data_IF_054532382694
#
_entry.id   IF_054532382694
#
_cell.length_a   1.000
_cell.length_b   1.000
_cell.length_c   1.000
_cell.angle_alpha   90.00
_cell.angle_beta   90.00
_cell.angle_gamma   90.00
#
_symmetry.space_group_name_H-M   'P 1'
#
loop_
_entity.id
_entity.type
_entity.pdbx_description
1 polymer ?
#
# COMPACT_ATOMS: atom_id res chain seq x y z
N UNK A 1 -0.82 12.77 -30.99
CA UNK A 1 0.77 12.71 -30.96
C UNK A 1 0.45 12.29 -29.46
N UNK A 2 0.75 10.93 -28.95
CA UNK A 2 1.03 10.49 -27.56
C UNK A 2 2.83 10.56 -27.57
N UNK A 3 3.07 11.33 -26.53
CA UNK A 3 4.60 11.54 -26.33
C UNK A 3 4.50 9.92 -25.56
N UNK A 4 5.99 8.89 -25.67
CA UNK A 4 6.45 7.87 -25.04
C UNK A 4 6.81 8.14 -23.83
N UNK A 5 5.88 8.70 -22.90
CA UNK A 5 6.60 9.45 -21.73
C UNK A 5 7.75 7.57 -20.96
N UNK A 6 8.41 7.99 -21.19
CA UNK A 6 9.80 6.46 -20.56
C UNK A 6 9.37 6.20 -19.19
N UNK A 7 9.13 4.67 -19.12
CA UNK A 7 9.04 4.37 -18.39
C UNK A 7 9.85 4.13 -16.68
N UNK A 8 10.95 5.09 -16.81
CA UNK A 8 11.60 5.08 -16.21
C UNK A 8 11.34 6.89 -15.44
N UNK A 9 10.53 7.62 -16.19
CA UNK A 9 10.26 9.24 -15.59
C UNK A 9 8.67 8.79 -15.07
N UNK A 10 7.87 7.87 -15.41
CA UNK A 10 6.42 8.08 -14.50
C UNK A 10 6.97 7.03 -13.12
N UNK A 11 7.67 6.33 -12.93
CA UNK A 11 8.32 5.89 -11.60
C UNK A 11 8.50 7.22 -10.52
N UNK A 12 9.59 8.30 -11.39
CA UNK A 12 10.11 9.09 -10.76
C UNK A 12 9.03 9.61 -10.27
N UNK A 13 7.79 10.57 -10.92
CA UNK A 13 6.96 10.90 -10.79
C UNK A 13 6.25 10.85 -9.92
N UNK A 14 5.78 9.42 -9.60
CA UNK A 14 4.43 8.59 -8.98
C UNK A 14 5.58 8.53 -7.61
N UNK A 15 6.99 8.14 -7.50
CA UNK A 15 7.45 7.90 -5.89
C UNK A 15 7.61 10.02 -5.14
N UNK A 16 7.84 10.82 -6.06
CA UNK A 16 8.15 11.80 -5.34
C UNK A 16 6.21 11.96 -4.99
N UNK A 17 5.39 11.86 -6.04
CA UNK A 17 4.02 11.76 -5.30
C UNK A 17 3.80 11.23 -4.08
N UNK A 18 4.23 10.23 -3.79
CA UNK A 18 4.26 9.09 -2.84
C UNK A 18 4.42 9.95 -1.42
N UNK A 19 5.65 9.93 -1.49
CA UNK A 19 6.87 10.50 -0.54
C UNK A 19 5.53 12.26 -0.24
N UNK A 20 5.58 12.84 -0.98
CA UNK A 20 5.04 13.85 -0.76
C UNK A 20 3.65 14.03 0.06
N UNK A 21 2.42 12.60 -0.27
CA UNK A 21 1.31 12.23 0.39
C UNK A 21 1.99 11.48 1.20
N UNK A 22 2.67 11.03 2.27
CA UNK A 22 2.76 10.13 3.19
C UNK A 22 3.49 11.19 4.20
N UNK A 23 4.02 12.43 3.66
CA UNK A 23 4.27 13.79 4.59
C UNK A 23 3.40 14.22 5.22
N UNK A 24 2.02 14.34 4.09
CA UNK A 24 1.13 15.26 4.19
C UNK A 24 0.01 15.07 5.12
N UNK A 25 -0.17 13.16 5.00
CA UNK A 25 -0.83 12.56 5.94
C UNK A 25 -0.90 13.13 7.19
N UNK A 26 -2.04 13.60 7.33
CA UNK A 26 -2.03 13.84 9.02
C UNK A 26 -2.32 12.69 9.97
N UNK A 27 -1.37 12.97 11.28
CA UNK A 27 -1.29 12.06 12.30
C UNK A 27 -2.21 12.53 13.49
N UNK A 28 -3.71 11.75 13.34
CA UNK A 28 -4.35 12.10 14.06
C UNK A 28 -4.88 10.09 14.82
N UNK A 29 -5.34 10.66 16.23
CA UNK A 29 -5.21 9.30 16.90
C UNK A 29 -5.66 7.65 16.43
N UNK A 30 -6.26 7.71 15.30
CA UNK A 30 -7.20 6.85 14.86
C UNK A 30 -6.76 6.67 13.64
N UNK A 31 -5.58 7.77 13.20
CA UNK A 31 -4.91 7.28 12.21
C UNK A 31 -5.17 8.04 10.64
N UNK A 32 -4.47 8.11 9.83
CA UNK A 32 -4.95 8.40 8.33
C UNK A 32 -4.60 6.93 7.57
N UNK A 33 -5.21 6.43 6.69
CA UNK A 33 -4.95 5.34 6.29
C UNK A 33 -5.08 6.11 4.44
N UNK A 34 -3.49 5.41 3.51
CA UNK A 34 -4.04 5.36 2.38
C UNK A 34 -3.24 4.10 1.88
N UNK A 35 -4.06 3.08 0.80
CA UNK A 35 -3.88 2.12 0.44
C UNK A 35 -3.96 2.23 -1.31
N UNK A 36 -2.87 1.70 -1.64
CA UNK A 36 -2.32 1.56 -3.35
C UNK A 36 -3.05 -0.23 -3.30
N UNK A 37 -3.78 -0.21 -4.70
CA UNK A 37 -4.74 -0.97 -5.28
C UNK A 37 -4.53 -1.39 -6.24
N UNK A 38 -3.99 -2.62 -7.32
CA UNK A 38 -3.86 -2.75 -8.61
C UNK A 38 -5.63 -2.72 -9.59
N UNK A 39 -5.25 -2.41 -10.65
CA UNK A 39 -7.39 -2.23 -11.29
C UNK A 39 -7.08 -3.38 -12.31
N UNK A 40 -8.36 -4.42 -12.32
CA UNK A 40 -9.08 -4.60 -11.12
C UNK A 40 -8.08 -6.32 -10.15
N UNK A 41 -8.68 -6.58 -9.16
CA UNK A 41 -7.62 -6.49 -8.36
C UNK A 41 -7.47 -8.31 -8.21
N UNK A 42 -6.24 -8.62 -8.82
CA UNK A 42 -5.56 -10.30 -7.94
C UNK A 42 -4.51 -9.88 -7.57
N UNK A 43 -4.27 -10.01 -6.14
CA UNK A 43 -3.39 -10.21 -5.10
C UNK A 43 -2.96 -9.62 -4.50
N UNK A 44 -2.84 -8.23 -4.63
CA UNK A 44 -1.92 -7.38 -3.94
C UNK A 44 -2.64 -6.24 -3.04
N UNK A 45 -2.38 -6.05 -1.71
CA UNK A 45 -2.13 -4.97 -1.03
C UNK A 45 -1.16 -4.20 -0.70
N UNK A 46 -1.20 -2.90 -0.69
CA UNK A 46 -0.16 -1.96 0.04
C UNK A 46 -1.15 -0.77 0.93
N UNK A 47 -0.57 -0.97 1.98
CA UNK A 47 -1.27 -0.12 2.79
C UNK A 47 -0.03 1.11 3.77
N UNK A 48 -0.75 2.37 3.71
CA UNK A 48 -0.09 3.07 4.80
C UNK A 48 -0.58 3.49 6.07
N UNK A 49 0.14 3.51 7.23
CA UNK A 49 -1.58 3.93 8.04
C UNK A 49 -0.67 5.19 9.08
N UNK A 50 -0.67 6.00 9.27
CA UNK A 50 -0.07 7.57 9.71
C UNK A 50 -0.67 7.55 11.24
N UNK A 51 -0.37 7.42 12.31
CA UNK A 51 -0.61 8.31 13.58
C UNK A 51 0.30 9.13 14.33
N UNK A 52 0.06 9.17 15.51
CA UNK A 52 0.86 9.97 16.02
C UNK A 52 2.32 9.49 16.43
N UNK A 53 2.32 7.74 16.76
CA UNK A 53 3.80 7.53 16.79
C UNK A 53 4.43 7.16 15.53
N UNK A 54 3.61 7.15 14.46
CA UNK A 54 4.10 7.46 13.10
C UNK A 54 3.40 6.60 11.93
N UNK A 55 4.52 6.24 10.80
CA UNK A 55 3.60 5.88 10.04
C UNK A 55 4.23 4.11 9.47
N UNK A 56 3.53 3.42 9.69
CA UNK A 56 3.59 1.92 9.15
C UNK A 56 3.03 1.84 7.65
N UNK A 57 3.74 1.89 6.69
CA UNK A 57 3.69 1.08 5.49
C UNK A 57 3.45 -0.48 5.48
N UNK A 58 2.28 -1.05 4.80
CA UNK A 58 2.34 -2.75 4.59
C UNK A 58 2.31 -3.09 3.35
N UNK A 59 2.59 -4.25 3.33
CA UNK A 59 2.83 -5.19 1.91
C UNK A 59 2.36 -6.15 2.27
N UNK A 60 1.41 -6.95 1.19
CA UNK A 60 0.89 -8.00 1.48
C UNK A 60 -0.30 -8.70 0.78
N UNK A 61 -1.01 -10.14 0.70
CA UNK A 61 -2.21 -10.38 0.46
C UNK A 61 -3.11 -9.66 0.04
N UNK A 62 -3.91 -9.42 -0.33
CA UNK A 62 -5.40 -9.17 -0.12
C UNK A 62 -5.52 -9.58 0.92
N UNK A 63 -6.66 -9.40 1.68
CA UNK A 63 -6.97 -10.16 3.50
C UNK A 63 -8.37 -10.92 2.28
N UNK A 64 -8.92 -12.30 2.56
CA UNK A 64 -10.02 -12.65 1.88
C UNK A 64 -10.72 -12.50 2.80
N UNK A 65 -12.08 -12.62 2.43
CA UNK A 65 -13.31 -12.45 3.32
C UNK A 65 -13.86 -14.06 4.26
N UNK A 66 -13.37 -13.69 5.65
CA UNK A 66 -13.36 -15.08 6.66
C UNK A 66 -12.49 -15.70 6.67
N UNK A 67 -12.54 -16.40 8.02
CA UNK A 67 -11.45 -17.42 8.29
C UNK A 67 -11.28 -18.29 7.54
N UNK A 68 -12.60 -19.25 7.38
CA UNK A 68 -12.64 -20.50 6.80
C UNK A 68 -12.62 -20.26 5.79
N UNK A 69 -12.86 -19.40 4.65
CA UNK A 69 -13.17 -19.44 3.34
C UNK A 69 -11.30 -19.41 3.15
N UNK A 70 -10.56 -18.50 3.71
CA UNK A 70 -9.21 -18.21 3.81
C UNK A 70 -8.86 -19.63 4.28
N UNK A 71 -8.74 -20.45 5.02
CA UNK A 71 -8.19 -21.64 5.41
C UNK A 71 -8.12 -22.57 4.17
N UNK A 72 -9.35 -22.88 3.88
CA UNK A 72 -9.77 -23.54 2.51
C UNK A 72 -9.05 -22.99 1.09
N UNK A 73 -9.04 -21.84 1.34
CA UNK A 73 -8.50 -20.91 0.08
C UNK A 73 -7.19 -21.37 0.25
N UNK A 74 -6.64 -21.36 1.29
CA UNK A 74 -4.50 -21.44 1.62
C UNK A 74 -4.35 -22.78 1.17
N UNK A 75 -4.78 -24.10 1.62
CA UNK A 75 -4.73 -25.28 1.11
C UNK A 75 -5.30 -25.95 0.07
N UNK A 76 -5.73 -25.63 -0.94
CA UNK A 76 -6.08 -25.63 -1.94
C UNK A 76 -4.23 -25.39 -2.85
N UNK A 77 -3.99 -26.20 -4.16
CA UNK A 77 -3.66 -26.11 -5.02
C UNK A 77 -2.99 -24.76 -5.40
N UNK A 78 -3.69 -24.00 -5.43
CA UNK A 78 -3.65 -22.61 -5.82
C UNK A 78 -3.27 -22.11 -4.57
N UNK A 79 -3.53 -21.91 -3.36
CA UNK A 79 -3.24 -21.45 -2.25
C UNK A 79 -1.70 -22.11 -2.09
N UNK A 80 -1.40 -23.23 -1.87
CA UNK A 80 -0.03 -23.78 -1.78
C UNK A 80 0.97 -22.94 -2.97
N UNK A 81 0.57 -22.87 -4.11
CA UNK A 81 1.18 -22.27 -5.37
C UNK A 81 1.33 -20.90 -5.11
N UNK A 82 0.20 -20.03 -4.09
CA UNK A 82 0.47 -18.39 -4.02
C UNK A 82 1.82 -18.55 -2.67
N UNK A 83 1.26 -19.01 -1.60
CA UNK A 83 2.41 -19.30 -0.68
C UNK A 83 3.94 -19.31 -1.00
N UNK A 84 4.20 -20.38 -1.96
CA UNK A 84 5.35 -20.44 -1.76
C UNK A 84 6.04 -19.38 -3.16
N UNK A 85 4.97 -18.55 -3.75
CA UNK A 85 5.27 -17.08 -4.59
C UNK A 85 5.44 -15.99 -3.75
N UNK A 86 4.69 -16.12 -2.38
CA UNK A 86 4.93 -15.13 -1.40
C UNK A 86 5.60 -15.58 -0.31
N UNK A 87 6.37 -16.56 -0.09
CA UNK A 87 8.15 -17.17 0.65
C UNK A 87 8.93 -16.53 -0.18
N UNK A 88 9.08 -16.62 -1.60
CA UNK A 88 10.26 -16.18 -2.22
C UNK A 88 10.08 -14.74 -2.39
N UNK A 89 9.00 -13.99 -2.58
CA UNK A 89 8.83 -12.71 -1.85
C UNK A 89 8.72 -11.93 -1.09
N UNK A 90 8.66 -12.53 -0.02
CA UNK A 90 9.01 -12.47 1.48
C UNK A 90 10.81 -12.47 1.75
N UNK A 91 10.98 -13.18 1.20
CA UNK A 91 12.89 -12.77 1.69
C UNK A 91 13.20 -12.19 0.99
N UNK A 92 13.19 -11.54 -0.41
CA UNK A 92 13.48 -10.55 -0.93
C UNK A 92 12.75 -9.46 -0.30
N UNK A 93 11.86 -8.91 0.16
CA UNK A 93 11.05 -7.72 1.29
C UNK A 93 12.25 -8.16 2.08
N UNK A 94 12.27 -9.01 2.92
CA UNK A 94 13.08 -9.11 4.03
C UNK A 94 14.58 -8.50 3.81
N UNK A 95 15.47 -9.32 2.55
CA UNK A 95 16.74 -8.64 2.25
C UNK A 95 16.35 -6.91 1.52
N UNK A 96 15.32 -6.43 1.52
CA UNK A 96 14.88 -5.10 1.21
C UNK A 96 14.97 -4.14 2.70
N UNK A 97 14.90 -4.68 3.70
CA UNK A 97 14.30 -4.15 5.34
C UNK A 97 13.32 -4.15 5.66
N UNK A 98 12.59 -4.92 5.12
CA UNK A 98 11.01 -5.02 5.50
C UNK A 98 11.09 -5.84 6.59
N UNK A 99 9.82 -5.89 7.55
CA UNK A 99 9.51 -6.47 8.90
C UNK A 99 8.84 -7.53 8.07
N UNK A 100 9.15 -8.84 8.59
CA UNK A 100 8.09 -10.45 8.17
C UNK A 100 7.26 -9.93 9.15
N UNK A 101 5.82 -10.80 8.57
CA UNK A 101 4.76 -11.05 9.61
C UNK A 101 5.50 -11.48 10.82
N UNK A 102 4.80 -11.11 12.31
CA UNK A 102 5.29 -11.75 13.78
C UNK A 102 4.48 -12.77 14.04
N UNK A 103 2.87 -12.60 13.58
CA UNK A 103 1.53 -13.23 13.58
C UNK A 103 1.65 -14.61 12.54
N UNK A 104 1.13 -15.22 12.85
CA UNK A 104 0.68 -16.36 11.63
C UNK A 104 -0.80 -15.91 10.98
N UNK A 105 -1.37 -15.07 11.46
CA UNK A 105 -3.15 -14.26 10.65
C UNK A 105 -2.44 -13.03 10.17
N UNK A 106 -1.40 -12.05 10.61
CA UNK A 106 -0.69 -11.28 9.81
C UNK A 106 0.03 -11.39 8.46
N UNK A 107 -0.36 -11.15 7.56
CA UNK A 107 0.43 -11.78 6.07
C UNK A 107 0.88 -10.66 5.34
N UNK A 108 1.31 -9.68 6.17
CA UNK A 108 1.75 -8.18 5.53
C UNK A 108 3.15 -8.31 6.28
N UNK A 109 4.24 -7.48 5.22
CA UNK A 109 5.49 -7.14 5.92
C UNK A 109 5.22 -5.69 5.81
N UNK A 110 5.94 -5.39 7.21
CA UNK A 110 6.25 -4.15 7.50
C UNK A 110 7.07 -3.17 7.30
N UNK A 111 7.40 -2.28 6.83
CA UNK A 111 8.44 -0.82 7.18
C UNK A 111 8.21 0.07 8.44
N UNK A 112 8.26 0.61 9.20
CA UNK A 112 7.54 1.52 9.99
C UNK A 112 8.93 2.38 10.21
N UNK A 113 8.19 3.97 10.06
CA UNK A 113 8.78 5.08 9.81
C UNK A 113 8.42 6.23 11.35
N UNK A 114 9.31 5.95 12.59
CA UNK A 114 8.83 6.41 13.78
C UNK A 114 8.95 7.99 13.55
N UNK A 115 7.69 9.01 14.32
CA UNK A 115 7.74 10.45 14.72
C UNK A 115 9.03 10.60 15.68
N UNK A 116 9.36 12.09 15.24
CA UNK A 116 9.59 13.26 13.93
C UNK A 116 10.39 12.52 12.98
N UNK A 117 9.43 12.90 11.71
CA UNK A 117 10.41 11.91 10.21
C UNK A 117 10.57 13.53 9.43
N UNK A 118 11.79 13.00 8.95
CA UNK A 118 12.42 14.55 7.80
C UNK A 118 11.45 14.06 6.50
N UNK A 119 10.95 15.24 5.67
CA UNK A 119 11.59 14.73 4.40
C UNK A 119 11.90 13.70 3.85
N UNK A 120 13.26 13.67 3.73
CA UNK A 120 13.75 12.49 3.03
C UNK A 120 13.66 11.09 3.82
N UNK A 121 13.44 10.82 4.96
CA UNK A 121 12.58 9.27 5.49
C UNK A 121 11.31 9.32 4.64
N UNK A 122 10.33 9.83 4.30
CA UNK A 122 9.54 9.91 3.66
C UNK A 122 9.38 9.20 1.97
N UNK A 123 10.77 10.37 1.42
CA UNK A 123 10.87 9.68 0.10
C UNK A 123 11.86 8.66 0.19
N UNK A 124 12.36 7.98 1.16
CA UNK A 124 12.97 6.89 1.46
C UNK A 124 12.47 5.93 1.12
N UNK A 125 11.08 6.15 1.89
CA UNK A 125 10.46 5.08 2.33
C UNK A 125 8.94 4.76 0.75
N UNK A 126 8.98 5.85 0.34
CA UNK A 126 8.35 5.98 -0.81
C UNK A 126 8.75 4.97 -1.85
N UNK A 127 10.33 5.11 -2.00
CA UNK A 127 11.26 4.59 -3.06
C UNK A 127 11.73 3.57 -3.06
N UNK A 128 11.38 2.95 -1.69
CA UNK A 128 11.88 1.58 -1.37
C UNK A 128 10.06 0.86 -1.70
N UNK A 129 9.07 1.26 -1.20
CA UNK A 129 7.74 1.09 -1.70
C UNK A 129 7.50 0.81 -3.34
N UNK A 130 7.89 1.71 -4.06
CA UNK A 130 8.22 1.79 -5.51
C UNK A 130 8.91 0.73 -6.15
N UNK A 131 9.98 0.76 -5.75
CA UNK A 131 10.55 -0.70 -6.12
C UNK A 131 10.33 -1.60 -6.08
N UNK A 132 9.44 -2.00 -4.94
CA UNK A 132 8.65 -3.18 -4.68
C UNK A 132 7.85 -3.18 -5.64
N UNK A 133 6.69 -2.52 -5.98
CA UNK A 133 5.92 -2.16 -6.87
C UNK A 133 6.67 -2.56 -8.39
N UNK A 134 7.62 -2.14 -8.61
CA UNK A 134 8.13 -1.81 -10.40
C UNK A 134 9.20 -2.87 -10.17
N UNK A 135 10.20 -3.48 -9.53
CA UNK A 135 10.85 -4.45 -9.67
C UNK A 135 10.04 -5.97 -9.64
N UNK A 136 9.46 -6.26 -8.16
CA UNK A 136 9.68 -7.27 -7.53
C UNK A 136 7.54 -7.64 -8.32
N UNK A 137 7.31 -6.82 -8.38
CA UNK A 137 5.62 -6.78 -8.96
C UNK A 137 4.96 -6.62 -10.56
N UNK A 138 6.23 -6.21 -11.04
CA UNK A 138 6.34 -5.98 -12.05
C UNK A 138 5.16 -4.51 -12.80
N UNK A 139 4.67 -3.76 -11.94
CA UNK A 139 3.87 -3.19 -12.39
C UNK A 139 4.18 -1.92 -12.80
N UNK A 140 3.10 -0.94 -13.04
CA UNK A 140 3.22 0.28 -13.85
C UNK A 140 2.25 1.38 -12.95
N UNK A 141 2.69 2.34 -12.67
CA UNK A 141 1.98 3.36 -11.74
C UNK A 141 0.43 3.37 -12.51
N UNK A 142 0.33 3.42 -13.89
CA UNK A 142 -1.06 3.60 -14.37
C UNK A 142 -2.38 2.36 -14.37
N UNK A 143 -1.29 1.20 -13.80
CA UNK A 143 -2.12 0.22 -13.29
C UNK A 143 -2.60 0.31 -11.72
N UNK A 144 -2.06 1.28 -10.95
CA UNK A 144 -2.39 1.61 -9.44
C UNK A 144 -4.01 2.15 -9.61
N UNK A 145 -4.54 2.20 -8.19
CA UNK A 145 -5.70 3.22 -7.89
C UNK A 145 -5.39 3.30 -6.46
N UNK A 146 -5.40 4.60 -5.80
CA UNK A 146 -5.69 4.35 -4.54
C UNK A 146 -6.92 5.08 -4.02
N UNK A 147 -7.48 5.12 -2.37
CA UNK A 147 -8.15 5.06 -1.83
C UNK A 147 -7.04 5.57 -0.60
N UNK A 148 -7.63 7.08 -0.01
CA UNK A 148 -7.41 7.47 0.85
C UNK A 148 -8.60 8.32 2.12
N UNK A 149 -8.08 8.13 3.18
CA UNK A 149 -9.16 8.31 4.36
C UNK A 149 -8.73 8.89 5.44
N UNK A 150 -8.86 9.98 6.33
CA UNK A 150 -8.72 10.13 7.46
C UNK A 150 -9.97 9.25 8.09
N UNK A 151 -9.70 8.40 9.36
CA UNK A 151 -10.53 7.62 10.37
C UNK A 151 -11.53 8.63 10.99
N UNK A 152 -11.29 9.67 11.94
CA UNK A 152 -12.29 10.57 13.01
C UNK A 152 -11.57 11.78 12.66
N UNK A 153 -12.40 12.47 12.43
CA UNK A 153 -13.54 12.66 11.06
C UNK A 153 -13.37 12.10 10.49
N UNK A 154 -14.36 11.28 9.75
CA UNK A 154 -14.29 10.51 8.46
C UNK A 154 -14.19 11.87 7.11
N UNK A 155 -13.58 11.06 6.47
CA UNK A 155 -12.59 12.24 5.61
C UNK A 155 -12.15 11.85 4.09
N UNK A 156 -12.93 11.60 3.07
CA UNK A 156 -11.67 11.42 2.12
C UNK A 156 -10.39 12.35 1.99
N UNK A 157 -9.19 11.53 1.99
CA UNK A 157 -8.09 12.58 1.64
C UNK A 157 -7.78 12.27 0.00
N UNK A 158 -7.22 13.43 -0.36
CA UNK A 158 -6.51 13.58 -2.31
C UNK A 158 -5.19 13.96 -2.05
N UNK A 159 -4.55 13.28 -2.58
CA UNK A 159 -2.99 13.37 -3.49
C UNK A 159 -2.96 13.37 -4.60
N UNK A 160 -2.24 14.33 -5.17
CA UNK A 160 -2.03 14.68 -6.99
C UNK A 160 -0.94 13.47 -6.96
N UNK A 161 -0.83 13.40 -8.06
CA UNK A 161 0.11 12.85 -8.78
C UNK A 161 -0.09 10.99 -8.67
N UNK A 162 -0.72 10.39 -7.58
CA UNK A 162 -0.58 9.15 -6.70
C UNK A 162 -1.61 8.20 -8.19
N UNK A 163 -2.44 8.88 -9.31
CA UNK A 163 -3.41 8.32 -10.45
C UNK A 163 -4.83 8.38 -9.67
N UNK A 164 -5.47 7.13 -9.79
CA UNK A 164 -6.67 7.39 -9.96
C UNK A 164 -7.60 6.90 -8.88
N UNK A 165 -8.08 7.95 -8.31
CA UNK A 165 -8.93 7.98 -6.37
C UNK A 165 -9.84 7.20 -6.91
N UNK A 166 -9.58 6.14 -6.01
CA UNK A 166 -11.07 5.19 -5.55
C UNK A 166 -11.61 6.16 -4.68
N UNK A 167 -13.35 6.49 -4.37
CA UNK A 167 -13.84 6.71 -3.59
C UNK A 167 -13.56 5.36 -2.38
N UNK A 168 -13.96 5.76 -1.21
CA UNK A 168 -14.39 5.09 -0.41
C UNK A 168 -15.45 3.88 0.12
N UNK A 169 -16.57 4.88 -1.20
CA UNK A 169 -18.09 4.28 -1.05
C UNK A 169 -19.03 4.85 0.01
N UNK A 170 -18.26 5.70 0.90
CA UNK A 170 -18.96 6.16 1.77
C UNK A 170 -20.18 6.92 1.17
N UNK A 171 -21.29 6.05 1.20
CA UNK A 171 -22.76 6.90 1.43
C UNK A 171 -23.11 8.00 2.44
N UNK A 172 -22.83 9.25 2.56
CA UNK A 172 -23.36 9.96 3.51
C UNK A 172 -25.15 9.70 3.69
N UNK A 173 -25.55 9.06 4.65
CA UNK A 173 -26.57 9.01 4.79
C UNK A 173 -26.69 10.44 6.02
N UNK A 174 -27.22 11.48 4.94
CA UNK A 174 -27.61 12.35 5.19
C UNK A 174 -28.96 12.36 6.13
N UNK A 175 -28.61 12.94 7.71
CA UNK A 175 -29.49 13.41 8.42
C UNK A 175 -30.57 14.42 7.47
N UNK A 176 -31.50 14.20 7.18
CA UNK A 176 -32.67 15.06 6.89
C UNK A 176 -33.14 15.86 8.20
#
# INVERSE_FOLDING_TARGET
>A
MALDQDPGSQWTDFTAALGAALQEMPAYNDGSKLTLNEKPPESLFVGFIKDQDGLTAEIGPVPSRGAPARLAALLSPRGRALRRQWAEFGSRLTAAGWTPPQAKERWSWTQELPEPADRADYERLAAAVTRVLADELHLVPSALTYTAFQEDPLRDLQFDGLGTQRPTGFKHRGTA
#
